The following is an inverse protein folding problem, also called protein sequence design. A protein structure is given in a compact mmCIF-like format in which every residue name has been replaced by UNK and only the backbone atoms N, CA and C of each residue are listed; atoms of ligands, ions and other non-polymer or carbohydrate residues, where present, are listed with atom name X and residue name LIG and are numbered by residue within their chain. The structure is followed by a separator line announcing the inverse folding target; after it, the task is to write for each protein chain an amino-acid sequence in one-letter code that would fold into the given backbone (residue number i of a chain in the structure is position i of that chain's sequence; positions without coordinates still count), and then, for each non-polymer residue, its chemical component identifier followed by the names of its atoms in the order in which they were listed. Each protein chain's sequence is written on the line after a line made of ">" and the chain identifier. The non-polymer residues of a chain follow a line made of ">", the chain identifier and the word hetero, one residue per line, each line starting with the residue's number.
data_IF_590859090479
#
_entry.id   IF_590859090479
#
_cell.length_a   1.000
_cell.length_b   1.000
_cell.length_c   1.000
_cell.angle_alpha   90.00
_cell.angle_beta   90.00
_cell.angle_gamma   90.00
#
_symmetry.space_group_name_H-M   'P 1'
#
loop_
_entity.id
_entity.type
_entity.pdbx_description
1 polymer ?
#
# COMPACT_ATOMS: atom_id res chain seq x y z
N UNK A 1 36.00 11.75 20.69
CA UNK A 1 35.37 10.50 19.37
C UNK A 1 34.13 10.45 19.55
N UNK A 2 33.36 11.13 18.28
CA UNK A 2 31.94 11.12 18.70
C UNK A 2 31.73 9.85 18.94
N UNK A 3 29.85 9.79 19.57
CA UNK A 3 29.56 8.68 20.12
C UNK A 3 28.90 7.86 19.03
N UNK A 4 28.73 6.51 18.72
CA UNK A 4 28.28 5.59 18.19
C UNK A 4 27.02 5.95 18.11
N UNK A 5 26.40 5.75 16.99
CA UNK A 5 24.92 6.08 16.83
C UNK A 5 24.13 5.45 15.69
N UNK A 6 23.14 5.19 15.16
CA UNK A 6 22.24 4.89 13.90
C UNK A 6 22.83 5.30 13.05
N UNK A 7 23.20 6.77 13.03
CA UNK A 7 23.27 7.53 11.96
C UNK A 7 24.86 7.06 11.37
N UNK A 8 25.86 6.71 11.84
CA UNK A 8 27.37 6.41 12.02
C UNK A 8 26.81 4.95 11.62
N UNK A 9 25.99 3.56 11.91
CA UNK A 9 25.90 2.47 11.35
C UNK A 9 24.91 2.79 10.13
N UNK A 10 24.41 3.94 9.35
CA UNK A 10 23.79 3.99 7.97
C UNK A 10 25.00 3.80 7.20
N UNK A 11 26.48 5.18 7.84
CA UNK A 11 27.58 5.02 7.16
C UNK A 11 28.43 4.31 6.77
N UNK A 12 27.88 2.85 7.64
CA UNK A 12 29.10 1.43 7.84
C UNK A 12 28.34 0.92 6.33
N UNK A 13 26.84 1.14 6.46
CA UNK A 13 26.28 0.02 5.21
C UNK A 13 26.28 1.00 4.50
N UNK A 14 26.05 2.39 4.01
CA UNK A 14 26.73 2.62 2.59
C UNK A 14 28.15 2.31 2.33
N UNK A 15 29.14 2.30 3.24
CA UNK A 15 30.83 1.84 3.02
C UNK A 15 30.65 0.08 3.01
N UNK A 16 29.98 -0.33 3.23
CA UNK A 16 29.80 -1.98 2.84
C UNK A 16 29.87 -2.08 1.65
N UNK A 17 27.94 -0.48 1.22
CA UNK A 17 27.94 -1.28 -0.44
C UNK A 17 28.90 -0.60 -1.37
N UNK A 18 29.43 0.34 -1.05
CA UNK A 18 29.93 1.35 -2.27
C UNK A 18 31.19 2.53 -1.98
N UNK A 19 31.90 1.64 -0.98
CA UNK A 19 33.07 1.90 -0.11
C UNK A 19 34.26 1.10 -1.16
N UNK A 20 35.49 1.71 -1.08
CA UNK A 20 36.50 1.24 -1.06
C UNK A 20 37.50 0.82 -0.22
N UNK A 21 37.66 -0.79 -0.40
CA UNK A 21 38.54 -1.32 1.28
C UNK A 21 40.05 -1.56 0.50
N UNK A 22 40.45 -1.39 -0.32
CA UNK A 22 41.72 -1.56 -0.51
C UNK A 22 42.60 -0.55 -0.22
N UNK A 23 42.62 0.42 0.02
CA UNK A 23 43.45 1.43 0.38
C UNK A 23 43.63 1.48 1.86
N UNK A 24 44.54 1.33 2.69
CA UNK A 24 45.20 1.96 3.67
C UNK A 24 45.23 3.17 3.84
N UNK A 25 45.61 4.17 3.19
CA UNK A 25 45.51 5.54 3.43
C UNK A 25 44.17 6.74 3.24
N UNK A 26 43.14 5.68 2.51
CA UNK A 26 42.17 6.94 1.75
C UNK A 26 40.91 5.58 2.37
N UNK A 27 39.56 6.70 3.18
CA UNK A 27 38.48 6.23 3.17
C UNK A 27 37.95 6.76 1.73
N UNK A 28 36.79 5.70 0.70
CA UNK A 28 36.42 6.60 0.18
C UNK A 28 34.91 6.29 0.22
N UNK A 29 33.75 6.45 -0.64
CA UNK A 29 32.79 6.42 -0.35
C UNK A 29 32.10 7.19 -1.87
N UNK A 30 31.34 6.16 -3.06
CA UNK A 30 30.93 6.61 -4.02
C UNK A 30 29.30 6.86 -4.09
N UNK A 31 28.86 7.49 -5.04
CA UNK A 31 27.66 7.08 -5.09
C UNK A 31 26.88 8.41 -6.07
N UNK A 32 25.38 8.44 -6.89
CA UNK A 32 24.87 8.71 -7.78
C UNK A 32 24.14 10.22 -7.08
N UNK A 33 23.81 9.79 -5.90
CA UNK A 33 22.95 10.47 -4.91
C UNK A 33 23.64 11.36 -4.41
N UNK A 34 23.25 12.63 -4.45
CA UNK A 34 24.00 13.86 -3.48
C UNK A 34 23.88 13.62 -1.60
N UNK A 35 22.44 13.58 -2.06
CA UNK A 35 21.76 13.28 -0.53
C UNK A 35 22.69 12.35 0.37
N UNK A 36 23.15 11.21 -0.29
CA UNK A 36 23.84 10.58 0.25
C UNK A 36 25.31 10.79 0.93
N UNK A 37 26.14 11.24 -0.13
CA UNK A 37 27.12 11.77 -0.07
C UNK A 37 27.44 13.01 1.15
N UNK A 38 26.14 13.72 1.05
CA UNK A 38 26.40 15.14 2.25
C UNK A 38 25.95 14.24 3.44
N UNK A 39 24.83 13.20 4.18
CA UNK A 39 24.64 12.08 4.77
C UNK A 39 26.40 11.81 5.23
N UNK A 40 26.53 10.93 4.47
CA UNK A 40 28.13 10.50 4.98
C UNK A 40 28.94 11.96 5.07
N UNK A 41 29.28 12.65 4.90
CA UNK A 41 30.38 13.66 4.90
C UNK A 41 29.76 14.43 6.41
N UNK A 42 28.57 14.75 6.20
CA UNK A 42 27.89 15.60 7.88
C UNK A 42 27.94 14.77 9.02
N UNK A 43 27.92 13.46 9.17
CA UNK A 43 28.28 11.72 9.96
C UNK A 43 29.62 11.82 10.08
N UNK A 44 30.55 11.76 9.29
CA UNK A 44 32.07 11.74 9.06
C UNK A 44 32.37 12.98 9.70
N UNK A 45 31.99 13.96 9.83
CA UNK A 45 32.55 15.40 10.36
C UNK A 45 32.17 15.16 11.63
N UNK A 46 31.00 14.45 12.04
CA UNK A 46 31.32 14.73 13.72
C UNK A 46 31.60 13.82 14.62
N UNK A 47 31.42 12.15 14.18
CA UNK A 47 32.25 11.40 14.54
C UNK A 47 34.06 11.48 14.25
N UNK A 48 34.57 12.17 13.63
CA UNK A 48 35.82 12.71 13.64
C UNK A 48 36.81 14.06 14.03
N UNK A 49 35.44 14.84 14.66
CA UNK A 49 35.74 16.27 14.99
C UNK A 49 37.41 16.45 15.51
N UNK A 50 37.69 15.07 16.22
CA UNK A 50 38.54 15.79 16.95
C UNK A 50 39.88 15.71 15.93
N UNK A 51 39.84 14.88 14.49
CA UNK A 51 40.71 14.83 14.03
C UNK A 51 41.66 15.87 12.69
N UNK A 52 42.34 16.12 12.49
CA UNK A 52 42.52 17.54 11.20
C UNK A 52 42.77 16.15 10.11
N UNK A 53 42.24 16.19 8.74
CA UNK A 53 42.15 15.39 8.02
C UNK A 53 41.44 16.63 6.96
N UNK A 54 42.12 15.99 5.61
CA UNK A 54 41.44 16.38 4.19
C UNK A 54 40.68 15.57 3.74
N UNK A 55 39.58 16.64 3.46
CA UNK A 55 37.90 15.79 2.46
C UNK A 55 38.16 16.87 0.88
N UNK A 56 38.05 15.59 0.18
CA UNK A 56 38.16 16.13 -1.03
C UNK A 56 36.65 15.29 -1.63
N UNK A 57 36.14 15.77 -2.55
CA UNK A 57 35.00 15.60 -3.28
C UNK A 57 35.14 15.28 -4.87
N UNK A 58 34.93 14.52 -5.33
CA UNK A 58 35.15 14.40 -7.15
C UNK A 58 34.09 14.13 -7.91
N UNK A 59 34.11 15.12 -8.31
CA UNK A 59 32.38 15.22 -9.12
C UNK A 59 32.65 14.77 -10.64
N UNK A 60 32.11 14.05 -10.94
CA UNK A 60 32.39 13.18 -12.24
C UNK A 60 30.50 13.63 -12.90
N UNK A 61 30.67 14.48 -14.29
CA UNK A 61 29.25 13.97 -14.94
C UNK A 61 29.48 14.42 -16.39
N UNK A 62 28.63 13.67 -17.08
CA UNK A 62 28.99 13.01 -18.67
C UNK A 62 28.99 14.27 -19.50
N UNK A 63 28.40 15.31 -19.41
CA UNK A 63 28.52 16.33 -20.00
C UNK A 63 29.53 17.81 -19.45
N UNK A 64 30.23 17.43 -18.28
CA UNK A 64 31.00 18.20 -18.11
C UNK A 64 30.14 19.34 -17.04
N UNK A 65 28.96 19.38 -17.13
CA UNK A 65 28.38 19.99 -16.18
C UNK A 65 28.82 20.22 -14.74
N UNK A 66 28.86 21.36 -13.92
CA UNK A 66 29.12 21.96 -12.40
C UNK A 66 28.16 22.01 -11.71
N UNK A 67 28.04 21.11 -10.82
CA UNK A 67 26.64 20.96 -10.29
C UNK A 67 26.86 21.87 -8.85
N UNK A 68 26.69 22.84 -8.47
CA UNK A 68 26.77 23.51 -7.11
C UNK A 68 26.82 23.16 -6.24
N UNK A 69 27.79 22.92 -5.38
CA UNK A 69 27.88 21.69 -3.84
C UNK A 69 28.08 22.57 -2.83
N UNK A 70 27.62 23.05 -2.09
CA UNK A 70 28.05 23.87 -0.75
C UNK A 70 28.04 23.11 0.47
N UNK A 71 29.75 22.86 0.47
CA UNK A 71 30.55 22.43 1.26
C UNK A 71 31.59 23.28 1.48
N UNK A 72 31.72 24.20 2.75
CA UNK A 72 32.62 24.92 3.00
C UNK A 72 34.40 24.61 3.40
N UNK A 73 34.37 23.33 3.83
CA UNK A 73 35.39 22.52 4.23
C UNK A 73 35.92 21.17 3.43
N UNK A 74 35.67 21.22 2.83
CA UNK A 74 35.95 20.30 1.23
C UNK A 74 36.51 21.02 -0.10
N UNK A 75 37.83 20.03 -0.79
CA UNK A 75 38.02 20.94 -1.78
C UNK A 75 37.31 19.89 -2.58
N UNK A 76 36.60 20.71 -4.11
CA UNK A 76 36.01 20.22 -4.92
C UNK A 76 36.82 20.23 -6.29
N UNK A 77 36.55 19.13 -6.84
CA UNK A 77 37.55 18.76 -7.77
C UNK A 77 36.10 17.99 -9.24
N UNK A 78 36.15 18.76 -10.24
CA UNK A 78 35.27 18.54 -11.18
C UNK A 78 35.78 17.90 -12.60
N UNK A 79 35.53 16.72 -12.66
CA UNK A 79 35.58 15.88 -14.03
C UNK A 79 34.59 15.73 -15.19
N UNK A 80 34.99 15.40 -16.17
CA UNK A 80 33.95 14.83 -16.93
C UNK A 80 34.12 13.32 -17.52
N UNK A 81 33.45 13.02 -17.37
CA UNK A 81 33.12 11.00 -17.75
C UNK A 81 32.23 10.79 -18.68
N UNK A 82 32.37 10.83 -20.23
CA UNK A 82 31.70 10.42 -21.31
C UNK A 82 30.79 8.96 -21.45
N UNK A 83 31.18 8.51 -20.51
CA UNK A 83 30.86 6.88 -20.38
C UNK A 83 29.73 6.95 -19.09
N UNK A 84 29.85 7.85 -18.12
CA UNK A 84 28.79 7.67 -17.00
C UNK A 84 27.00 7.91 -18.27
N UNK A 85 26.23 7.94 -17.44
CA UNK A 85 24.80 7.82 -17.71
C UNK A 85 24.10 9.01 -16.93
N UNK A 86 24.59 9.07 -15.72
CA UNK A 86 24.32 10.10 -14.76
C UNK A 86 25.22 10.64 -14.18
N UNK A 87 25.48 11.99 -13.43
CA UNK A 87 26.48 12.43 -12.28
C UNK A 87 27.00 11.30 -11.47
N UNK A 88 28.06 11.22 -10.77
CA UNK A 88 28.20 10.78 -9.72
C UNK A 88 29.49 11.41 -9.13
N UNK A 89 29.16 10.71 -7.30
CA UNK A 89 30.39 11.82 -6.79
C UNK A 89 30.79 11.03 -5.96
N UNK A 90 32.48 11.08 -5.55
CA UNK A 90 33.44 10.08 -4.99
C UNK A 90 33.75 11.29 -3.48
N UNK A 91 33.47 10.57 -2.32
CA UNK A 91 33.61 11.64 -1.49
C UNK A 91 34.91 10.32 -0.46
N UNK A 92 36.08 11.43 -0.66
CA UNK A 92 37.54 11.19 0.43
C UNK A 92 38.16 12.09 1.46
N UNK A 93 38.55 10.81 2.37
CA UNK A 93 39.18 11.26 3.30
C UNK A 93 40.57 10.70 3.39
N UNK A 94 41.24 11.47 3.19
CA UNK A 94 42.72 10.83 2.61
C UNK A 94 43.38 11.00 4.80
N UNK A 95 43.11 10.12 5.22
CA UNK A 95 44.01 9.74 6.73
C UNK A 95 44.39 8.27 7.16
N UNK A 96 45.67 8.07 7.09
CA UNK A 96 45.67 6.51 7.90
C UNK A 96 44.77 6.08 8.85
N UNK A 97 45.08 7.30 9.85
CA UNK A 97 44.41 7.10 11.82
C UNK A 97 42.94 6.94 11.30
N UNK A 98 42.20 7.74 10.33
CA UNK A 98 41.05 7.52 10.46
C UNK A 98 40.71 6.23 9.31
N UNK A 99 41.18 5.63 8.66
CA UNK A 99 40.95 4.66 7.65
C UNK A 99 40.97 3.54 8.98
N UNK A 100 41.92 3.71 9.63
CA UNK A 100 41.93 2.41 10.56
C UNK A 100 41.20 2.25 11.72
N UNK A 101 40.66 3.46 12.06
CA UNK A 101 39.42 3.85 13.29
C UNK A 101 38.30 2.99 12.31
N UNK A 102 37.66 3.98 11.65
CA UNK A 102 36.58 3.19 10.54
C UNK A 102 36.84 2.19 10.58
N UNK A 103 37.65 0.98 10.07
CA UNK A 103 37.59 -0.35 9.98
C UNK A 103 36.84 -0.92 11.61
N UNK A 104 37.71 -0.52 12.87
CA UNK A 104 37.37 -0.70 13.95
C UNK A 104 36.14 -0.30 14.03
N UNK A 105 35.78 0.37 13.99
CA UNK A 105 33.98 1.06 14.37
C UNK A 105 32.77 -0.06 13.45
N UNK A 106 33.34 -0.41 12.11
CA UNK A 106 33.19 -0.95 11.51
C UNK A 106 32.84 -2.56 11.52
N UNK A 107 33.54 -3.34 11.90
CA UNK A 107 34.10 -4.70 12.61
C UNK A 107 32.62 -4.36 14.24
N UNK A 108 33.24 -3.20 15.12
CA UNK A 108 32.31 -3.49 16.12
C UNK A 108 30.64 -2.99 15.91
N UNK A 109 30.31 -2.40 14.88
CA UNK A 109 29.13 -2.15 14.91
C UNK A 109 28.60 -3.59 13.87
N UNK A 110 29.33 -4.70 13.06
CA UNK A 110 28.65 -5.76 12.41
C UNK A 110 28.80 -6.94 13.73
N UNK A 111 29.38 -6.45 14.84
CA UNK A 111 29.03 -7.55 16.03
C UNK A 111 27.83 -7.11 16.59
N UNK A 112 27.07 -5.90 16.90
CA UNK A 112 25.67 -5.61 16.97
C UNK A 112 24.50 -5.35 16.63
N UNK A 113 23.87 -6.31 16.69
CA UNK A 113 22.47 -6.68 16.09
C UNK A 113 21.47 -5.67 16.51
N UNK A 114 21.56 -5.20 17.38
CA UNK A 114 21.09 -3.61 17.27
C UNK A 114 21.18 -3.21 16.42
N UNK A 115 22.69 -3.00 15.91
CA UNK A 115 22.58 -1.51 14.77
C UNK A 115 22.28 -2.43 13.21
N UNK A 116 21.68 -3.50 13.46
CA UNK A 116 21.51 -4.31 11.70
C UNK A 116 20.72 -3.74 11.23
N UNK A 117 19.24 -3.19 11.80
CA UNK A 117 18.42 -2.05 10.83
C UNK A 117 18.89 -0.96 10.06
N UNK A 118 20.12 -0.36 10.78
CA UNK A 118 20.76 0.50 10.74
C UNK A 118 21.31 0.42 9.43
N UNK A 119 22.48 -0.41 9.85
CA UNK A 119 23.53 -1.17 8.10
C UNK A 119 22.70 -1.43 7.38
N UNK A 120 21.42 -1.99 7.29
CA UNK A 120 21.23 -2.80 6.26
C UNK A 120 20.39 -1.80 5.57
N UNK A 121 20.07 -0.46 6.47
CA UNK A 121 19.29 0.65 5.75
C UNK A 121 20.33 1.58 4.61
N UNK A 122 21.47 1.45 5.13
CA UNK A 122 22.72 1.89 4.55
C UNK A 122 23.05 1.41 3.33
N UNK A 123 22.92 -0.12 3.95
CA UNK A 123 23.48 -0.72 2.55
C UNK A 123 22.39 -1.23 1.60
N UNK A 124 20.82 -1.07 1.44
CA UNK A 124 20.11 -0.89 0.69
C UNK A 124 20.06 0.81 -0.15
N UNK A 125 20.59 1.78 0.79
CA UNK A 125 20.44 2.36 0.09
C UNK A 125 21.43 2.57 -1.14
N UNK A 126 22.81 2.19 -0.76
CA UNK A 126 23.73 1.98 -2.19
C UNK A 126 23.12 0.64 -3.37
N UNK A 127 23.44 -0.60 -2.49
CA UNK A 127 23.48 -1.35 -3.57
C UNK A 127 21.31 -2.02 -3.53
N UNK A 128 20.89 -1.46 -2.54
CA UNK A 128 19.68 -1.91 -2.92
C UNK A 128 18.61 -1.57 -4.18
N UNK A 129 17.78 -2.15 -5.03
CA UNK A 129 16.82 -1.41 -5.92
C UNK A 129 15.06 -2.19 -5.42
N UNK A 130 14.42 -1.72 -5.79
CA UNK A 130 12.77 -2.06 -5.84
C UNK A 130 12.18 -2.08 -7.39
N UNK A 131 12.03 -3.35 -7.97
CA UNK A 131 11.91 -3.88 -8.72
C UNK A 131 9.87 -4.41 -8.66
N UNK A 132 9.32 -3.56 -9.53
CA UNK A 132 8.36 -3.77 -10.12
C UNK A 132 7.82 -4.60 -11.66
N UNK A 133 7.61 -5.66 -11.39
CA UNK A 133 7.36 -6.61 -12.94
C UNK A 133 6.38 -6.42 -13.15
N UNK A 134 6.03 -7.33 -14.45
CA UNK A 134 4.46 -7.60 -15.04
C UNK A 134 3.69 -8.37 -14.11
N UNK A 135 2.95 -8.36 -13.86
CA UNK A 135 1.84 -9.03 -13.49
C UNK A 135 1.73 -9.14 -12.19
N UNK A 136 1.96 -7.66 -11.26
CA UNK A 136 2.16 -7.33 -10.03
C UNK A 136 2.94 -8.12 -9.15
N UNK A 137 3.72 -8.71 -10.05
CA UNK A 137 5.32 -8.87 -9.69
C UNK A 137 6.06 -7.78 -8.48
N UNK A 138 6.48 -8.38 -7.37
CA UNK A 138 6.93 -6.67 -6.70
C UNK A 138 7.88 -7.39 -5.77
N UNK A 139 9.22 -7.21 -5.80
CA UNK A 139 10.69 -7.88 -5.01
C UNK A 139 11.59 -6.85 -5.32
N UNK A 140 12.30 -6.57 -3.81
CA UNK A 140 13.12 -5.85 -3.33
C UNK A 140 14.41 -6.67 -3.32
N UNK A 141 15.39 -5.94 -3.84
CA UNK A 141 16.40 -6.53 -4.59
C UNK A 141 17.94 -5.98 -3.90
N UNK A 142 19.01 -6.47 -3.51
CA UNK A 142 20.44 -5.68 -3.10
C UNK A 142 21.45 -6.69 -3.77
N UNK A 143 21.71 -5.92 -5.14
CA UNK A 143 22.62 -6.03 -5.40
C UNK A 143 24.45 -6.85 -4.60
N UNK A 144 24.74 -7.44 -4.80
CA UNK A 144 26.04 -8.12 -4.39
C UNK A 144 26.96 -9.15 -5.49
N UNK A 145 28.11 -9.06 -5.82
CA UNK A 145 29.24 -10.01 -6.70
C UNK A 145 28.99 -11.16 -6.09
N UNK A 146 29.19 -11.50 -5.00
CA UNK A 146 28.86 -12.86 -4.27
C UNK A 146 28.11 -13.14 -3.11
N UNK A 147 27.86 -14.06 -2.59
CA UNK A 147 27.05 -13.92 -1.35
C UNK A 147 27.70 -13.91 0.04
N UNK A 148 27.06 -13.02 0.78
CA UNK A 148 28.30 -12.31 1.75
C UNK A 148 27.48 -12.92 3.19
N UNK A 149 28.26 -13.43 4.16
CA UNK A 149 28.08 -14.07 5.24
C UNK A 149 26.92 -13.01 6.27
N UNK A 150 27.84 -11.63 6.49
CA UNK A 150 27.18 -10.47 7.01
C UNK A 150 25.98 -10.26 6.54
N UNK A 151 25.63 -10.15 5.15
CA UNK A 151 24.42 -9.65 5.31
C UNK A 151 23.13 -11.08 5.27
N UNK A 152 23.29 -12.26 4.92
CA UNK A 152 22.53 -13.24 5.63
C UNK A 152 22.34 -13.00 6.89
N UNK A 153 23.40 -13.25 7.68
CA UNK A 153 23.07 -12.81 9.13
C UNK A 153 22.50 -11.38 9.90
N UNK A 154 22.47 -10.60 9.05
CA UNK A 154 21.25 -8.74 8.91
C UNK A 154 19.96 -9.34 8.41
N UNK A 155 20.00 -10.18 7.80
CA UNK A 155 18.61 -10.64 7.06
C UNK A 155 17.93 -11.92 7.86
N UNK A 156 18.70 -12.55 8.24
CA UNK A 156 18.14 -13.64 9.25
C UNK A 156 17.66 -13.61 10.87
N UNK A 157 18.57 -12.03 11.34
CA UNK A 157 17.92 -11.06 11.99
C UNK A 157 16.90 -10.91 12.38
N UNK A 158 16.92 -9.83 10.43
CA UNK A 158 15.55 -9.26 10.61
C UNK A 158 14.55 -10.17 10.48
N UNK A 159 14.75 -11.14 9.88
CA UNK A 159 13.46 -12.10 9.94
C UNK A 159 12.95 -12.16 8.45
N UNK A 160 13.58 -11.71 7.45
CA UNK A 160 13.98 -11.43 5.90
C UNK A 160 13.83 -13.22 5.69
N UNK A 161 12.73 -13.05 4.80
CA UNK A 161 13.12 -14.07 3.90
C UNK A 161 13.78 -14.19 2.48
N UNK A 162 14.97 -14.49 2.32
CA UNK A 162 15.47 -14.29 0.78
C UNK A 162 15.89 -15.50 0.00
N UNK A 163 16.39 -14.89 -1.26
CA UNK A 163 16.77 -15.92 -2.08
C UNK A 163 18.17 -15.45 -3.06
N UNK A 164 19.58 -15.96 -2.87
CA UNK A 164 20.37 -15.52 -3.22
C UNK A 164 20.73 -16.34 -4.43
N UNK A 165 20.39 -15.24 -5.72
CA UNK A 165 20.83 -15.73 -7.14
C UNK A 165 22.21 -15.57 -7.79
N UNK A 166 22.98 -16.58 -7.95
CA UNK A 166 24.61 -16.44 -8.20
C UNK A 166 24.58 -15.49 -9.62
N UNK A 167 23.56 -16.64 -10.46
CA UNK A 167 23.75 -16.04 -12.31
C UNK A 167 23.36 -14.96 -12.32
N UNK A 168 22.63 -14.18 -11.00
CA UNK A 168 21.94 -12.22 -10.90
C UNK A 168 22.57 -11.58 -9.89
N UNK A 169 23.28 -12.54 -9.25
CA UNK A 169 24.41 -11.76 -8.56
C UNK A 169 23.43 -10.82 -7.27
N UNK A 170 22.45 -11.42 -6.97
CA UNK A 170 21.64 -10.75 -5.97
C UNK A 170 20.72 -11.24 -5.22
N UNK A 171 20.07 -10.98 -3.85
CA UNK A 171 19.43 -11.06 -3.06
C UNK A 171 17.85 -10.62 -3.73
N UNK A 172 16.94 -12.04 -3.72
CA UNK A 172 15.67 -11.50 -3.77
C UNK A 172 14.68 -11.74 -2.94
N UNK A 173 13.99 -10.44 -2.30
CA UNK A 173 13.14 -10.43 -1.42
C UNK A 173 11.67 -10.18 -1.62
N UNK A 174 11.34 -11.32 -2.50
CA UNK A 174 9.68 -11.26 -2.86
C UNK A 174 8.10 -10.89 -2.06
N UNK A 175 8.27 -11.44 -0.84
CA UNK A 175 7.39 -11.95 -0.02
C UNK A 175 6.70 -10.62 0.62
N UNK A 176 5.50 -10.11 0.49
CA UNK A 176 5.18 -9.32 1.20
C UNK A 176 5.27 -8.93 2.71
N UNK A 177 5.98 -10.49 3.87
CA UNK A 177 6.43 -9.91 4.67
C UNK A 177 7.57 -9.13 4.80
N UNK A 178 8.42 -9.42 3.70
CA UNK A 178 9.94 -8.68 3.88
C UNK A 178 8.97 -7.10 3.57
N UNK A 179 8.31 -6.72 2.73
CA UNK A 179 7.82 -5.32 2.90
C UNK A 179 7.40 -4.71 3.87
N UNK A 180 7.01 -5.67 4.37
CA UNK A 180 6.13 -5.41 5.58
C UNK A 180 7.70 -4.76 6.82
N UNK A 181 8.21 -5.93 7.22
CA UNK A 181 9.20 -5.71 7.80
C UNK A 181 10.50 -4.50 6.83
N UNK A 182 10.55 -4.27 5.70
CA UNK A 182 11.09 -2.92 5.33
C UNK A 182 10.61 -1.65 5.47
N UNK A 183 9.16 -1.43 5.66
CA UNK A 183 7.86 -0.68 6.23
C UNK A 183 8.37 -0.03 7.36
N UNK A 184 8.59 -1.44 8.35
CA UNK A 184 8.44 -0.91 10.13
C UNK A 184 9.98 -0.37 10.30
N UNK A 185 10.74 -0.85 9.91
CA UNK A 185 12.35 -0.47 10.32
C UNK A 185 12.75 0.53 9.18
N UNK A 186 11.60 1.22 8.14
CA UNK A 186 12.43 1.73 7.24
C UNK A 186 13.41 2.02 6.32
N UNK A 187 13.48 0.58 6.25
CA UNK A 187 15.03 0.44 5.31
C UNK A 187 15.49 1.28 4.19
N UNK A 188 13.86 1.54 2.99
CA UNK A 188 14.66 2.34 2.20
C UNK A 188 14.51 3.65 2.34
N UNK A 189 13.85 4.20 3.31
CA UNK A 189 14.03 5.56 3.23
C UNK A 189 15.09 6.53 3.51
N UNK A 190 16.27 5.97 3.59
CA UNK A 190 17.61 6.83 3.58
C UNK A 190 17.99 7.71 1.82
N UNK A 191 17.54 6.76 0.84
CA UNK A 191 17.93 7.30 -0.35
C UNK A 191 16.93 7.53 -0.98
N UNK A 192 16.18 9.26 -1.65
CA UNK A 192 14.73 9.60 -1.65
C UNK A 192 14.48 9.07 -3.02
N UNK A 193 15.00 8.42 -4.05
CA UNK A 193 14.14 8.13 -4.87
C UNK A 193 13.76 6.41 -4.45
N UNK A 194 14.59 5.95 -4.18
CA UNK A 194 13.94 4.38 -3.53
C UNK A 194 13.62 4.57 -2.25
N UNK A 195 13.43 5.49 -1.81
CA UNK A 195 12.18 5.88 -0.46
C UNK A 195 10.80 5.99 -1.29
N UNK A 196 10.53 6.78 -2.13
CA UNK A 196 9.60 7.22 -3.12
C UNK A 196 8.85 5.43 -3.89
N UNK A 197 9.54 4.86 -4.60
CA UNK A 197 9.34 4.07 -5.13
C UNK A 197 8.84 3.17 -4.19
N UNK A 198 9.91 3.00 -3.32
CA UNK A 198 9.34 1.75 -2.34
C UNK A 198 7.86 2.16 -1.58
N UNK A 199 7.09 3.43 -1.02
CA UNK A 199 6.22 3.52 -0.63
C UNK A 199 5.26 3.67 -1.48
N UNK A 200 5.42 4.27 -2.39
CA UNK A 200 4.38 4.09 -4.26
C UNK A 200 4.03 2.46 -3.86
N UNK A 201 5.16 1.66 -3.94
CA UNK A 201 4.80 0.52 -4.36
C UNK A 201 4.39 -0.29 -3.37
N UNK A 202 4.61 0.07 -2.04
CA UNK A 202 3.98 -0.71 -0.60
C UNK A 202 2.50 -0.36 -0.49
N UNK A 203 2.46 1.16 -0.48
CA UNK A 203 0.89 1.53 -0.47
C UNK A 203 -0.22 0.47 -1.76
N UNK A 204 0.61 1.12 -3.13
CA UNK A 204 -0.27 0.11 -4.25
C UNK A 204 -0.36 -1.27 -3.84
N UNK A 205 0.00 -2.12 -2.75
CA UNK A 205 -0.39 -3.53 -2.73
C UNK A 205 -1.54 -3.25 -1.91
N UNK A 206 -2.80 -3.15 -2.94
CA UNK A 206 -4.11 -3.33 -2.64
C UNK A 206 -4.24 -3.83 -1.18
N UNK A 207 -4.93 -2.54 -0.84
CA UNK A 207 -5.21 -2.58 1.05
C UNK A 207 -5.58 -3.66 1.14
N UNK A 208 -5.28 -4.51 1.50
CA UNK A 208 -5.43 -5.45 2.55
C UNK A 208 -5.64 -6.73 2.05
N UNK A 209 -5.11 -7.86 1.89
CA UNK A 209 -5.58 -9.10 1.89
C UNK A 209 -6.55 -9.37 2.79
N UNK A 210 -7.90 -8.61 2.75
CA UNK A 210 -9.01 -8.95 2.95
C UNK A 210 -9.01 -10.11 2.47
N UNK A 211 -9.46 -11.24 3.63
CA UNK A 211 -9.81 -12.52 4.07
C UNK A 211 -10.59 -12.91 2.19
N UNK A 212 -10.60 -13.79 1.64
CA UNK A 212 -11.22 -14.30 0.20
C UNK A 212 -12.79 -13.72 0.40
N UNK A 213 -13.32 -13.88 1.60
CA UNK A 213 -14.64 -12.95 1.68
C UNK A 213 -14.93 -11.91 2.46
N UNK A 214 -13.94 -11.11 2.86
CA UNK A 214 -13.62 -10.35 3.40
C UNK A 214 -14.64 -8.77 2.86
N UNK A 215 -14.66 -8.36 1.55
CA UNK A 215 -15.65 -7.94 1.01
C UNK A 215 -17.05 -8.63 0.98
N UNK A 216 -17.36 -9.36 0.83
CA UNK A 216 -18.34 -10.37 0.82
C UNK A 216 -18.74 -10.25 2.44
N UNK A 217 -18.05 -10.51 3.66
CA UNK A 217 -18.89 -10.39 4.63
C UNK A 217 -19.13 -8.76 5.41
N UNK A 218 -18.17 -7.98 4.86
CA UNK A 218 -18.38 -6.47 5.42
C UNK A 218 -19.89 -5.94 4.74
N UNK A 219 -20.26 -6.34 3.11
CA UNK A 219 -21.27 -6.07 2.38
C UNK A 219 -22.75 -7.04 3.28
N UNK A 220 -22.39 -8.31 3.96
CA UNK A 220 -23.51 -8.50 4.55
C UNK A 220 -23.78 -7.96 6.18
N UNK A 221 -22.47 -7.77 6.97
CA UNK A 221 -22.53 -7.11 7.55
C UNK A 221 -23.39 -6.05 7.80
N UNK A 222 -23.23 -4.90 6.84
CA UNK A 222 -23.06 -3.80 6.91
C UNK A 222 -25.24 -3.39 5.81
N UNK A 223 -25.44 -5.00 5.33
CA UNK A 223 -26.69 -4.85 4.36
C UNK A 223 -27.63 -5.81 5.92
N UNK A 224 -27.86 -5.22 6.88
CA UNK A 224 -28.69 -5.78 7.81
C UNK A 224 -29.34 -4.69 7.95
N UNK A 225 -28.73 -3.87 7.45
CA UNK A 225 -29.75 -2.24 6.91
C UNK A 225 -30.17 -2.30 5.54
N UNK A 226 -31.07 -2.11 5.01
CA UNK A 226 -31.07 -1.27 3.27
C UNK A 226 -29.81 -0.39 3.37
N UNK A 227 -29.28 -0.81 2.68
CA UNK A 227 -28.43 0.32 1.82
C UNK A 227 -28.36 0.10 0.18
N UNK A 228 -28.28 1.12 -0.28
CA UNK A 228 -28.18 1.12 -1.60
C UNK A 228 -26.59 1.21 -2.16
N UNK A 229 -25.69 0.59 -3.29
CA UNK A 229 -25.01 0.60 -3.88
C UNK A 229 -23.94 1.54 -4.18
N UNK A 230 -24.46 3.25 -3.82
CA UNK A 230 -23.31 4.36 -3.88
C UNK A 230 -22.85 4.55 -2.10
N UNK A 231 -23.61 3.94 -1.62
CA UNK A 231 -23.31 4.24 -0.13
C UNK A 231 -22.76 3.26 0.37
N UNK A 232 -22.58 1.90 -0.26
CA UNK A 232 -21.75 0.84 0.21
C UNK A 232 -20.68 1.16 -0.71
N UNK A 233 -20.31 1.76 -2.20
CA UNK A 233 -19.34 2.37 -2.01
C UNK A 233 -18.51 2.81 -1.82
N UNK A 234 -19.28 4.49 -1.41
CA UNK A 234 -18.50 5.23 -0.43
C UNK A 234 -18.05 4.88 0.86
N UNK A 235 -19.00 4.21 1.44
CA UNK A 235 -18.27 3.07 3.27
C UNK A 235 -17.34 2.05 3.32
N UNK A 236 -17.22 1.71 1.92
CA UNK A 236 -16.38 0.69 2.00
C UNK A 236 -14.96 1.48 1.21
N UNK A 237 -15.35 2.38 0.26
CA UNK A 237 -14.02 3.03 -0.51
C UNK A 237 -13.62 2.20 -1.22
N UNK A 238 -14.87 2.04 -1.96
CA UNK A 238 -14.75 0.92 -3.56
C UNK A 238 -15.38 1.44 -4.50
N UNK A 239 -15.41 1.21 -5.52
CA UNK A 239 -16.15 1.86 -7.06
C UNK A 239 -17.38 0.67 -7.24
N UNK A 240 -18.20 1.69 -7.37
CA UNK A 240 -19.75 1.15 -7.81
C UNK A 240 -19.94 -0.14 -8.22
N UNK A 241 -18.56 -0.31 -9.45
CA UNK A 241 -18.69 -1.54 -10.50
C UNK A 241 -18.43 -3.06 -9.74
N UNK A 242 -17.18 -2.84 -8.70
CA UNK A 242 -16.93 -3.80 -7.94
C UNK A 242 -18.29 -4.21 -6.57
N UNK A 243 -18.74 -3.26 -6.39
CA UNK A 243 -19.82 -3.49 -5.40
C UNK A 243 -21.12 -4.54 -5.88
N UNK A 244 -21.29 -3.81 -6.89
CA UNK A 244 -21.97 -4.56 -8.05
C UNK A 244 -21.60 -5.75 -8.19
N UNK A 245 -20.84 -6.66 -8.75
CA UNK A 245 -20.42 -7.64 -8.83
C UNK A 245 -20.43 -8.41 -7.43
N UNK A 246 -20.17 -8.34 -6.43
CA UNK A 246 -20.41 -8.81 -4.97
C UNK A 246 -21.70 -9.32 -4.60
N UNK A 247 -22.62 -8.00 -5.01
CA UNK A 247 -23.99 -8.11 -4.14
C UNK A 247 -24.99 -9.02 -5.60
N UNK A 248 -23.98 -9.46 -6.96
CA UNK A 248 -24.92 -9.87 -7.64
C UNK A 248 -24.50 -11.47 -7.28
N UNK A 249 -22.94 -11.33 -6.27
CA UNK A 249 -23.00 -12.90 -6.28
C UNK A 249 -23.53 -13.76 -5.20
N UNK A 250 -23.64 -12.50 -3.83
CA UNK A 250 -24.46 -12.62 -2.67
C UNK A 250 -26.13 -12.98 -2.75
N UNK A 251 -26.74 -12.27 -3.94
CA UNK A 251 -27.80 -12.57 -4.21
C UNK A 251 -28.20 -14.44 -4.74
N UNK A 252 -27.19 -13.87 -6.15
CA UNK A 252 -27.28 -16.18 -6.66
C UNK A 252 -26.88 -16.68 -5.19
N UNK A 253 -26.13 -16.35 -4.52
CA UNK A 253 -25.98 -17.12 -2.94
C UNK A 253 -27.14 -17.10 -2.19
N UNK A 254 -28.55 -16.28 -2.57
CA UNK A 254 -29.35 -16.17 -1.41
C UNK A 254 -28.94 -15.34 -0.27
N UNK A 255 -28.09 -15.10 0.09
CA UNK A 255 -27.49 -14.21 1.28
C UNK A 255 -28.65 -12.69 1.66
N UNK A 256 -28.55 -12.38 0.08
CA UNK A 256 -29.07 -10.59 0.17
C UNK A 256 -30.30 -10.67 -0.66
N UNK A 257 -30.73 -9.80 -0.58
CA UNK A 257 -32.32 -9.40 -1.83
C UNK A 257 -32.06 -8.24 -1.87
N UNK A 258 -32.36 -7.66 -3.21
CA UNK A 258 -32.60 -6.81 -3.86
C UNK A 258 -34.19 -6.04 -4.00
N UNK A 259 -34.68 -4.89 -3.42
CA UNK A 259 -35.42 -3.87 -3.64
C UNK A 259 -35.75 -3.30 -4.71
N UNK A 260 -36.42 -2.73 -5.42
CA UNK A 260 -36.23 -1.33 -6.25
C UNK A 260 -37.21 -0.74 -5.94
N UNK A 261 -37.05 0.71 -5.27
CA UNK A 261 -38.00 1.46 -5.05
C UNK A 261 -37.99 2.76 -5.93
N UNK A 262 -38.54 2.90 -6.97
CA UNK A 262 -38.15 3.90 -7.62
C UNK A 262 -37.17 3.61 -8.96
N UNK A 263 -36.37 4.52 -9.26
CA UNK A 263 -35.08 4.01 -9.83
C UNK A 263 -34.10 3.84 -9.05
N UNK A 264 -34.25 3.81 -7.48
CA UNK A 264 -33.12 3.12 -6.25
C UNK A 264 -33.36 1.90 -6.35
N UNK A 265 -32.03 0.95 -6.03
CA UNK A 265 -32.01 -0.52 -5.91
C UNK A 265 -31.36 -0.51 -4.16
N UNK A 266 -32.71 -1.02 -2.88
CA UNK A 266 -31.97 -1.04 -1.78
C UNK A 266 -31.62 -2.81 -1.69
N UNK A 267 -30.14 -3.37 -1.03
CA UNK A 267 -29.41 -4.42 -0.66
C UNK A 267 -30.03 -4.41 0.71
N UNK A 268 -30.40 -6.14 1.32
CA UNK A 268 -31.02 -6.06 2.54
C UNK A 268 -30.78 -7.96 2.46
N UNK A 269 -29.76 -8.23 3.70
CA UNK A 269 -29.81 -9.32 4.05
C UNK A 269 -30.70 -10.26 4.82
N UNK A 270 -31.62 -9.37 5.63
CA UNK A 270 -32.27 -9.76 6.77
C UNK A 270 -33.74 -10.01 5.46
N UNK A 271 -33.90 -12.02 5.89
CA UNK A 271 -34.73 -12.30 4.81
C UNK A 271 -36.41 -12.24 4.81
N UNK A 272 -36.68 -11.81 6.26
CA UNK A 272 -38.29 -11.04 7.13
C UNK A 272 -38.57 -10.35 6.61
N UNK A 273 -37.44 -8.85 6.16
CA UNK A 273 -37.51 -7.31 5.53
C UNK A 273 -38.35 -7.19 4.16
N UNK A 274 -38.78 -6.26 3.97
CA UNK A 274 -39.27 -6.08 2.53
C UNK A 274 -39.41 -4.56 2.82
N UNK A 275 -39.25 -3.88 1.60
CA UNK A 275 -38.71 -3.10 1.41
C UNK A 275 -39.80 -2.24 0.03
N UNK A 276 -40.69 -1.21 0.42
CA UNK A 276 -41.45 -0.72 -0.49
C UNK A 276 -41.29 0.75 -0.40
N UNK A 277 -41.73 1.13 -1.65
CA UNK A 277 -42.34 3.16 -1.32
C UNK A 277 -43.51 2.87 -0.47
N UNK A 278 -43.54 4.65 0.21
CA UNK A 278 -44.76 5.02 0.94
C UNK A 278 -45.75 4.59 0.34
N UNK A 279 -46.13 5.10 -0.64
CA UNK A 279 -47.22 4.89 -1.57
C UNK A 279 -47.79 3.30 -1.94
N UNK A 280 -46.78 2.36 -1.98
CA UNK A 280 -47.25 1.27 -2.05
C UNK A 280 -47.61 0.56 -0.53
N UNK A 281 -47.32 1.20 0.73
CA UNK A 281 -47.87 1.06 2.03
C UNK A 281 -48.83 1.29 1.90
N UNK A 282 -49.49 2.48 1.64
CA UNK A 282 -50.94 3.06 1.25
C UNK A 282 -51.84 2.42 1.11
N UNK A 283 -51.81 1.81 -0.03
CA UNK A 283 -52.30 0.57 -1.05
C UNK A 283 -52.55 -0.59 -0.06
N UNK A 284 -51.06 -0.97 0.48
CA UNK A 284 -51.41 -2.38 1.82
C UNK A 284 -52.31 -1.80 2.78
N UNK A 285 -52.23 -0.74 3.14
CA UNK A 285 -53.01 -0.20 4.37
C UNK A 285 -54.83 -0.36 3.91
N UNK A 286 -54.83 0.42 2.81
CA UNK A 286 -56.14 0.32 2.02
C UNK A 286 -56.56 -1.20 1.59
N UNK A 287 -55.89 -2.12 2.00
CA UNK A 287 -56.36 -3.86 1.79
C UNK A 287 -56.53 -4.48 2.61
N UNK A 288 -56.95 -3.90 3.78
CA UNK A 288 -57.27 -4.71 4.89
C UNK A 288 -58.73 -5.21 4.64
N UNK A 289 -59.54 -5.06 3.70
CA UNK A 289 -60.42 -5.66 3.63
C UNK A 289 -60.50 -5.82 1.75
N UNK A 290 -61.05 -7.05 1.17
CA UNK A 290 -60.88 -7.18 0.08
C UNK A 290 -61.71 -6.13 -1.01
N UNK A 291 -60.90 -5.40 -2.15
CA UNK A 291 -61.11 -4.48 -2.87
C UNK A 291 -60.96 -4.56 -4.31
N UNK A 292 -61.82 -4.45 -5.08
CA UNK A 292 -61.75 -4.50 -6.44
C UNK A 292 -60.13 -2.72 -6.91
N UNK A 293 -59.70 -3.52 -8.24
CA UNK A 293 -58.74 -2.46 -8.46
C UNK A 293 -59.57 -1.15 -8.74
N UNK A 294 -60.91 -0.92 -8.92
CA UNK A 294 -61.45 0.15 -9.29
C UNK A 294 -61.58 1.08 -8.35
N UNK A 295 -61.71 0.57 -6.96
CA UNK A 295 -61.42 1.18 -5.60
C UNK A 295 -60.18 1.95 -5.37
N UNK A 296 -59.45 0.87 -5.76
CA UNK A 296 -57.80 1.51 -5.48
C UNK A 296 -57.16 2.92 -6.28
N UNK A 297 -57.79 2.91 -7.76
CA UNK A 297 -58.14 3.61 -8.66
C UNK A 297 -58.48 4.86 -7.89
N UNK A 298 -59.55 4.54 -7.83
CA UNK A 298 -60.57 5.93 -7.22
C UNK A 298 -59.83 6.09 -6.00
N UNK A 299 -59.69 5.88 -4.75
CA UNK A 299 -58.60 6.46 -3.62
C UNK A 299 -57.61 7.05 -4.12
N UNK A 300 -56.64 6.07 -4.78
CA UNK A 300 -55.64 7.32 -4.93
C UNK A 300 -55.46 7.94 -6.41
N UNK A 301 -56.70 8.02 -6.66
CA UNK A 301 -56.75 9.12 -7.74
C UNK A 301 -56.29 8.82 -9.04
N UNK A 302 -55.88 7.36 -10.04
CA UNK A 302 -54.97 7.07 -10.88
C UNK A 302 -55.76 6.06 -11.55
N UNK A 303 -55.40 6.20 -12.86
CA UNK A 303 -56.01 4.81 -13.39
C UNK A 303 -56.09 3.34 -13.22
N UNK A 304 -57.30 2.80 -13.72
CA UNK A 304 -57.02 1.72 -13.26
C UNK A 304 -55.63 0.58 -13.32
N UNK A 305 -55.30 0.83 -14.85
CA UNK A 305 -54.01 0.57 -15.33
C UNK A 305 -52.73 0.64 -14.19
N UNK A 306 -52.47 2.03 -13.75
CA UNK A 306 -51.53 2.14 -13.13
C UNK A 306 -51.83 1.35 -11.15
N UNK A 307 -53.08 1.56 -11.15
CA UNK A 307 -53.59 1.08 -9.89
C UNK A 307 -53.37 -0.64 -9.98
N UNK A 308 -53.54 -1.53 -11.21
CA UNK A 308 -53.46 -2.54 -11.33
C UNK A 308 -51.67 -3.00 -11.05
N UNK A 309 -50.53 -2.31 -12.24
CA UNK A 309 -49.61 -2.24 -11.70
C UNK A 309 -49.10 -2.09 -10.82
N UNK A 310 -49.52 -1.37 -9.95
CA UNK A 310 -49.18 -1.46 -8.54
C UNK A 310 -49.17 -2.45 -7.32
N UNK A 311 -50.82 -2.73 -7.48
CA UNK A 311 -51.16 -4.51 -6.79
C UNK A 311 -50.32 -5.39 -7.14
N UNK A 312 -50.12 -5.41 -8.73
CA UNK A 312 -49.37 -6.66 -9.37
C UNK A 312 -47.55 -6.59 -9.20
N UNK A 313 -46.97 -5.47 -8.62
CA UNK A 313 -45.64 -5.42 -7.21
C UNK A 313 -46.16 -5.73 -6.47
N UNK A 314 -46.87 -5.52 -5.60
CA UNK A 314 -47.15 -6.07 -4.33
C UNK A 314 -47.77 -7.55 -4.38
N UNK A 315 -48.29 -7.82 -5.60
CA UNK A 315 -48.73 -9.44 -5.49
C UNK A 315 -47.60 -10.48 -5.61
N UNK A 316 -46.04 -9.92 -6.33
CA UNK A 316 -45.32 -10.59 -6.47
C UNK A 316 -44.12 -10.44 -5.42
N UNK A 317 -44.59 -9.46 -4.56
CA UNK A 317 -44.35 -9.94 -3.27
C UNK A 317 -44.77 -10.29 -2.57
N UNK A 318 -45.87 -11.13 -2.64
CA UNK A 318 -46.65 -11.76 -1.65
C UNK A 318 -46.95 -10.87 -0.72
N UNK A 319 -47.74 -10.34 -0.92
CA UNK A 319 -48.25 -8.78 0.25
C UNK A 319 -49.41 -9.28 0.15
N UNK A 320 -50.29 -8.86 -1.52
CA UNK A 320 -51.79 -9.40 -1.51
C UNK A 320 -51.46 -10.23 -2.53
N UNK A 321 -53.16 -10.97 -2.63
CA UNK A 321 -53.55 -11.72 -3.81
C UNK A 321 -54.70 -11.41 -4.09
N UNK A 322 -54.83 -11.86 -5.28
CA UNK A 322 -56.43 -11.91 -5.49
C UNK A 322 -56.94 -13.24 -5.78
N UNK A 323 -58.47 -13.16 -5.10
CA UNK A 323 -59.47 -13.98 -4.41
C UNK A 323 -60.04 -14.35 -5.86
N UNK A 324 -61.10 -15.37 -5.44
CA UNK A 324 -61.45 -16.04 -6.97
C UNK A 324 -62.91 -14.93 -7.35
N UNK A 325 -63.22 -13.91 -6.37
CA UNK A 325 -64.09 -12.60 -6.64
C UNK A 325 -63.08 -11.96 -7.64
N UNK A 326 -61.99 -12.18 -8.14
CA UNK A 326 -61.40 -10.54 -8.45
C UNK A 326 -60.98 -9.44 -7.82
N UNK A 327 -61.11 -9.81 -6.40
CA UNK A 327 -60.70 -8.82 -5.43
C UNK A 327 -59.13 -9.03 -4.58
N UNK A 328 -58.94 -8.20 -4.39
CA UNK A 328 -57.05 -7.71 -3.84
C UNK A 328 -57.32 -8.27 -2.00
N UNK A 329 -56.76 -9.19 -1.73
CA UNK A 329 -56.52 -9.30 -0.08
C UNK A 329 -55.24 -9.01 0.36
N UNK A 330 -55.18 -8.29 1.23
CA UNK A 330 -53.68 -8.60 2.03
C UNK A 330 -53.30 -10.12 2.98
N UNK A 331 -52.31 -10.56 2.69
CA UNK A 331 -51.94 -11.80 3.26
C UNK A 331 -51.58 -11.61 4.46
N UNK A 332 -51.65 -12.30 5.11
CA UNK A 332 -51.00 -12.75 6.75
C UNK A 332 -49.53 -12.80 6.90
N UNK A 333 -48.70 -12.60 6.09
CA UNK A 333 -47.18 -12.51 5.65
C UNK A 333 -46.97 -12.22 7.54
N UNK A 334 -45.95 -13.03 8.05
CA UNK A 334 -44.77 -11.92 9.43
C UNK A 334 -44.30 -11.37 8.78
N UNK A 335 -43.80 -10.73 7.91
CA UNK A 335 -42.66 -10.18 7.37
C UNK A 335 -42.95 -8.32 7.39
N UNK A 336 -41.71 -8.40 7.74
CA UNK A 336 -41.80 -6.65 8.69
C UNK A 336 -41.79 -5.66 7.24
N UNK A 337 -42.44 -4.69 7.35
CA UNK A 337 -42.22 -3.75 5.67
C UNK A 337 -41.96 -2.72 6.11
N UNK A 338 -40.82 -2.11 5.94
CA UNK A 338 -40.50 -0.96 5.79
C UNK A 338 -40.41 -0.42 4.36
N UNK A 339 -41.10 1.29 4.42
CA UNK A 339 -41.53 2.35 3.78
C UNK A 339 -40.47 3.27 3.63
N UNK A 340 -39.71 3.10 2.52
CA UNK A 340 -38.66 4.11 2.46
C UNK A 340 -39.67 5.45 0.62
#
# INVERSE_FOLDING_TARGET
>A
MGTINKEVAECVGLWLAEGDNKSARELTFTNNCWELIEFFNTNMKKLFREFKYNKRIYVYTPDGSRPEIQLKDCQINYYTHKRATKPYFIFKIASVEIVRKWKEIVESLLNKNEFYPSILRGFFAGEGNIHEGKRSVRVIRISQKERKKFIDEILDSLSLKYNFTKNNRMYNLSNKRNWDIFAKHKLANLHPKKKDKFWRLYNSYKQEHYDKFYLKNKILELSKDPLTTKLLSSTLNRSEARICEVLIDLKKENKIKNYRVGSVSYWISDKDLIIISKLKKDYLLFSDRPKQTSEFAKKFNVSWKSSFKRLKELEKLNLVIIDNTGKWIKTQKPKAILAI
#
